data_IF_279268931639
#
_entry.id   IF_279268931639
#
_cell.length_a   1.000
_cell.length_b   1.000
_cell.length_c   1.000
_cell.angle_alpha   90.00
_cell.angle_beta   90.00
_cell.angle_gamma   90.00
#
_symmetry.space_group_name_H-M   'P 1'
#
loop_
_entity.id
_entity.type
_entity.pdbx_description
1 polymer ?
#
# COMPACT_ATOMS: atom_id res chain seq x y z
N UNK A 1 12.55 64.60 15.62
CA UNK A 1 12.79 63.18 14.39
C UNK A 1 13.41 62.44 14.80
N UNK A 2 13.56 61.41 15.26
CA UNK A 2 14.59 60.42 14.90
C UNK A 2 13.68 59.32 15.43
N UNK A 3 12.78 58.54 14.72
CA UNK A 3 12.52 56.75 14.72
C UNK A 3 13.25 55.86 14.56
N UNK A 4 13.21 55.22 16.08
CA UNK A 4 14.58 53.62 16.00
C UNK A 4 13.11 53.14 15.33
N UNK A 5 13.76 52.45 14.29
CA UNK A 5 13.25 50.61 13.70
C UNK A 5 13.66 50.06 14.41
N UNK A 6 12.26 49.16 15.13
CA UNK A 6 12.87 48.00 15.74
C UNK A 6 12.48 46.66 14.71
N UNK A 7 13.81 46.39 14.44
CA UNK A 7 13.71 44.70 13.90
C UNK A 7 13.38 43.77 15.07
N UNK A 8 12.34 42.83 13.94
CA UNK A 8 11.80 42.28 14.74
C UNK A 8 13.18 40.86 14.89
N UNK A 9 13.52 40.49 15.77
CA UNK A 9 14.36 39.04 16.01
C UNK A 9 13.86 38.17 15.25
N UNK A 10 14.50 37.57 14.27
CA UNK A 10 14.37 36.05 13.77
C UNK A 10 14.60 35.34 15.02
N UNK A 11 13.20 34.49 15.45
CA UNK A 11 12.94 33.31 16.18
C UNK A 11 13.66 32.74 15.59
N UNK A 12 14.88 32.10 16.14
CA UNK A 12 15.83 31.08 15.95
C UNK A 12 15.12 29.66 16.12
N UNK A 13 14.18 29.20 14.85
CA UNK A 13 13.48 27.86 15.06
C UNK A 13 14.53 26.94 15.54
N UNK A 14 14.59 26.49 16.31
CA UNK A 14 15.90 25.33 16.83
C UNK A 14 15.49 23.60 15.93
N UNK A 15 16.19 23.85 14.83
CA UNK A 15 16.38 23.00 14.48
C UNK A 15 16.21 21.65 15.07
N UNK A 16 17.41 21.32 15.97
CA UNK A 16 17.23 19.84 16.47
C UNK A 16 16.30 19.77 17.28
N UNK A 17 15.15 20.74 17.80
CA UNK A 17 13.91 19.85 17.50
C UNK A 17 12.82 19.44 16.55
N UNK A 18 12.99 20.09 14.95
CA UNK A 18 12.13 19.45 14.32
C UNK A 18 12.96 18.44 13.57
N UNK A 19 14.68 17.93 13.92
CA UNK A 19 14.96 17.05 13.23
C UNK A 19 14.67 15.64 14.51
N UNK A 20 14.17 16.26 15.66
CA UNK A 20 13.27 15.01 17.05
C UNK A 20 11.97 14.75 16.53
N UNK A 21 11.40 15.29 15.60
CA UNK A 21 9.63 15.09 15.64
C UNK A 21 9.39 13.79 14.73
N UNK A 22 9.15 13.17 15.39
CA UNK A 22 8.75 12.02 14.40
C UNK A 22 7.78 12.06 13.18
N UNK A 23 8.18 11.32 11.78
CA UNK A 23 7.54 11.72 10.84
C UNK A 23 6.66 11.75 10.29
N UNK A 24 5.53 12.70 10.53
CA UNK A 24 4.03 12.10 10.54
C UNK A 24 3.33 11.77 9.52
N UNK A 25 4.17 12.29 7.95
CA UNK A 25 3.42 11.87 7.31
C UNK A 25 4.12 10.06 7.23
N UNK A 26 4.77 10.00 7.13
CA UNK A 26 5.45 8.71 7.80
C UNK A 26 5.41 7.54 8.78
N UNK A 27 4.57 7.80 9.10
CA UNK A 27 3.80 7.56 10.71
C UNK A 27 2.53 7.43 10.26
N UNK A 28 1.73 8.06 9.80
CA UNK A 28 0.35 8.50 9.15
C UNK A 28 0.21 7.16 7.59
N UNK A 29 1.23 7.14 6.96
CA UNK A 29 1.88 6.16 6.15
C UNK A 29 1.78 4.80 6.43
N UNK A 30 2.44 4.80 7.61
CA UNK A 30 2.58 3.10 8.51
C UNK A 30 1.81 2.61 8.82
N UNK A 31 0.82 3.70 9.65
CA UNK A 31 -0.50 3.07 10.14
C UNK A 31 -1.73 2.54 9.42
N UNK A 32 -1.70 3.72 7.99
CA UNK A 32 -2.59 2.80 7.45
C UNK A 32 -2.04 1.72 6.56
N UNK A 33 -1.15 1.03 6.48
CA UNK A 33 -0.67 -0.46 5.98
C UNK A 33 -1.02 -1.38 6.87
N UNK A 34 -2.46 -1.90 6.70
CA UNK A 34 -3.03 -3.16 6.79
C UNK A 34 -2.49 -4.46 6.87
N UNK A 35 -3.39 -5.43 7.76
CA UNK A 35 -2.37 -6.79 7.57
C UNK A 35 -2.89 -7.44 6.24
N UNK A 36 -1.26 -8.72 5.58
CA UNK A 36 -1.93 -9.35 4.39
C UNK A 36 -0.87 -10.48 4.95
N UNK A 37 -1.75 -11.75 4.79
CA UNK A 37 -1.57 -12.63 5.11
C UNK A 37 -1.44 -13.68 4.27
N UNK A 38 -0.36 -14.27 3.03
CA UNK A 38 -0.09 -15.31 1.84
C UNK A 38 0.67 -16.23 1.99
N UNK A 39 -0.07 -17.48 1.28
CA UNK A 39 0.75 -18.26 1.66
C UNK A 39 1.84 -19.38 0.65
N UNK A 40 2.54 -18.39 -0.45
CA UNK A 40 3.45 -18.97 -1.35
C UNK A 40 4.00 -17.85 -1.76
N UNK A 41 5.56 -18.00 -1.08
CA UNK A 41 6.81 -16.77 -1.55
C UNK A 41 6.91 -16.57 -3.10
N UNK A 42 6.71 -17.07 -4.11
CA UNK A 42 7.25 -17.08 -5.42
C UNK A 42 5.83 -15.95 -5.81
N UNK A 43 4.36 -16.23 -5.54
CA UNK A 43 3.19 -15.45 -6.08
C UNK A 43 3.38 -13.87 -5.57
N UNK A 44 3.55 -13.82 -4.45
CA UNK A 44 2.75 -12.68 -3.49
C UNK A 44 3.83 -11.76 -3.36
N UNK A 45 5.28 -11.72 -4.24
CA UNK A 45 6.54 -10.45 -3.96
C UNK A 45 6.40 -9.14 -4.56
N UNK A 46 5.57 -9.70 -5.85
CA UNK A 46 5.84 -8.14 -6.63
C UNK A 46 5.05 -6.72 -5.77
N UNK A 47 3.76 -7.38 -5.44
CA UNK A 47 2.89 -6.28 -4.91
C UNK A 47 2.48 -6.29 -3.28
N UNK A 48 3.05 -7.18 -2.75
CA UNK A 48 2.85 -7.14 -1.35
C UNK A 48 3.88 -6.66 -0.27
N UNK A 49 5.14 -6.36 -0.85
CA UNK A 49 6.41 -5.88 -0.49
C UNK A 49 5.81 -4.46 -0.39
N UNK A 50 5.61 -3.90 -1.51
CA UNK A 50 5.00 -2.72 -1.76
C UNK A 50 4.20 -2.18 -0.84
N UNK A 51 3.27 -2.94 0.05
CA UNK A 51 1.87 -2.31 -0.27
C UNK A 51 1.12 -3.29 1.11
N UNK A 52 1.25 -3.79 1.91
CA UNK A 52 1.01 -4.26 3.12
C UNK A 52 2.00 -4.61 4.11
N UNK A 53 1.63 -4.57 5.21
CA UNK A 53 2.73 -5.21 6.20
C UNK A 53 2.33 -6.66 6.08
N UNK A 54 3.30 -6.71 5.41
CA UNK A 54 3.43 -8.68 5.09
C UNK A 54 5.47 -8.82 4.94
N UNK A 55 5.55 -9.71 6.43
CA UNK A 55 6.39 -10.54 6.24
C UNK A 55 6.71 -11.80 5.02
N UNK A 56 7.21 -11.23 4.31
CA UNK A 56 6.75 -12.73 2.70
C UNK A 56 7.20 -14.12 3.41
N UNK A 57 6.22 -14.83 3.74
CA UNK A 57 6.47 -16.34 4.19
C UNK A 57 6.45 -16.41 5.93
N UNK A 58 5.36 -15.44 6.29
CA UNK A 58 5.13 -15.04 7.36
C UNK A 58 3.23 -15.20 7.54
N UNK A 59 2.70 -16.39 7.87
CA UNK A 59 1.18 -16.26 7.67
C UNK A 59 0.35 -16.41 9.39
N UNK A 60 1.06 -16.50 10.10
CA UNK A 60 0.28 -16.42 11.46
C UNK A 60 0.24 -14.76 12.11
N UNK A 61 -0.82 -14.54 12.08
CA UNK A 61 -1.74 -13.26 12.65
C UNK A 61 -0.87 -12.75 13.73
N UNK A 62 -0.53 -13.22 14.75
CA UNK A 62 -0.38 -12.54 15.80
C UNK A 62 1.46 -12.56 15.70
N UNK A 63 2.04 -12.76 14.74
CA UNK A 63 3.38 -13.01 14.21
C UNK A 63 3.47 -11.65 13.58
N UNK A 64 3.04 -11.25 12.87
CA UNK A 64 2.14 -10.39 11.93
C UNK A 64 2.12 -9.18 12.55
N UNK A 65 1.67 -9.41 13.63
CA UNK A 65 1.20 -8.39 14.46
C UNK A 65 2.19 -7.55 15.20
N UNK A 66 2.49 -8.54 16.33
CA UNK A 66 4.41 -8.36 16.68
C UNK A 66 4.99 -7.68 15.84
N UNK A 67 5.58 -7.88 14.84
CA UNK A 67 6.32 -7.22 13.78
C UNK A 67 5.92 -6.31 13.39
N UNK A 68 4.64 -5.67 12.99
CA UNK A 68 4.20 -5.02 12.57
C UNK A 68 4.35 -3.45 13.45
N UNK A 69 3.84 -4.03 14.84
CA UNK A 69 4.06 -3.07 16.33
C UNK A 69 5.21 -2.50 16.12
N UNK A 70 6.05 -3.50 16.39
CA UNK A 70 7.46 -2.39 16.41
C UNK A 70 8.08 -2.20 15.49
N UNK A 71 7.86 -2.06 14.54
CA UNK A 71 8.16 -1.35 13.51
C UNK A 71 7.49 0.09 13.17
N UNK A 72 6.26 -0.15 14.02
CA UNK A 72 5.23 1.25 14.06
C UNK A 72 6.29 1.81 15.44
N UNK A 73 5.82 1.51 16.27
CA UNK A 73 7.04 1.84 17.26
C UNK A 73 8.35 2.26 17.08
N UNK A 74 8.88 1.91 16.01
CA UNK A 74 10.34 1.94 15.91
C UNK A 74 10.29 3.34 15.22
N UNK A 75 8.75 3.47 14.09
CA UNK A 75 9.00 4.77 13.28
C UNK A 75 8.41 6.04 14.00
N UNK A 76 7.60 5.46 14.87
CA UNK A 76 7.44 6.51 16.31
C UNK A 76 8.02 7.25 17.07
N UNK A 77 8.82 6.29 17.48
CA UNK A 77 10.10 7.01 18.63
C UNK A 77 11.23 7.01 17.79
N UNK A 78 11.52 6.83 16.72
CA UNK A 78 12.74 7.25 15.60
C UNK A 78 14.07 5.84 15.97
N UNK A 79 13.61 4.66 16.51
CA UNK A 79 14.27 3.09 17.26
C UNK A 79 15.18 2.78 16.30
N UNK A 80 16.38 2.75 16.05
CA UNK A 80 17.09 1.61 15.23
C UNK A 80 17.25 0.28 15.09
N UNK A 81 17.66 -0.15 13.98
CA UNK A 81 17.37 -1.41 13.56
C UNK A 81 17.77 -2.63 14.70
N UNK A 82 18.77 -1.93 15.48
CA UNK A 82 19.24 -2.82 16.84
C UNK A 82 18.05 -2.73 18.13
N UNK A 83 17.25 -1.98 17.99
CA UNK A 83 16.51 -1.76 19.02
C UNK A 83 15.03 -2.80 18.73
N UNK A 84 15.08 -2.61 17.57
CA UNK A 84 14.02 -3.36 17.04
C UNK A 84 14.28 -4.73 16.79
N UNK A 85 15.47 -5.09 16.90
CA UNK A 85 15.59 -6.88 16.64
C UNK A 85 15.90 -6.98 18.34
N UNK A 86 16.23 -6.30 19.23
CA UNK A 86 16.53 -6.54 20.72
C UNK A 86 14.74 -7.10 20.97
N UNK A 87 14.32 -6.24 20.47
CA UNK A 87 12.96 -5.80 20.92
C UNK A 87 11.63 -7.21 21.01
N UNK A 88 12.15 -7.59 19.14
CA UNK A 88 11.39 -8.79 18.44
C UNK A 88 11.48 -10.55 18.66
N UNK A 89 13.30 -10.34 18.82
CA UNK A 89 14.17 -11.65 18.64
C UNK A 89 13.31 -12.66 20.58
N UNK A 90 13.17 -11.94 21.55
CA UNK A 90 12.34 -12.98 22.36
C UNK A 90 11.06 -13.15 22.15
N UNK A 91 10.28 -12.15 21.54
CA UNK A 91 9.13 -12.94 21.02
C UNK A 91 9.00 -13.68 20.16
N UNK A 92 9.52 -13.64 18.58
CA UNK A 92 9.64 -14.48 18.32
C UNK A 92 10.25 -15.91 18.42
N UNK A 93 11.34 -15.73 19.59
CA UNK A 93 11.62 -17.14 20.12
C UNK A 93 11.32 -17.93 21.11
N UNK A 94 10.17 -17.06 21.63
CA UNK A 94 9.13 -17.80 22.89
C UNK A 94 7.66 -18.25 21.80
N UNK A 95 7.67 -17.41 20.87
CA UNK A 95 6.52 -18.49 19.67
C UNK A 95 7.60 -19.25 18.74
N UNK A 96 8.48 -19.79 18.85
CA UNK A 96 8.93 -21.11 17.81
C UNK A 96 9.20 -20.47 16.63
N UNK A 97 9.14 -19.31 16.34
CA UNK A 97 9.08 -18.91 15.12
C UNK A 97 10.73 -17.90 14.94
N UNK A 98 11.55 -18.11 15.47
CA UNK A 98 12.78 -17.42 15.30
C UNK A 98 13.70 -19.19 14.87
N UNK A 99 14.53 -19.27 13.37
CA UNK A 99 15.28 -19.73 13.18
C UNK A 99 15.02 -20.39 11.48
N UNK A 100 15.53 -21.71 11.22
CA UNK A 100 15.44 -21.93 9.62
C UNK A 100 13.77 -22.87 9.46
N UNK A 101 13.71 -23.20 8.12
CA UNK A 101 12.52 -23.90 8.34
C UNK A 101 10.97 -23.72 8.06
N UNK A 102 10.19 -24.01 8.01
CA UNK A 102 8.68 -23.61 8.27
C UNK A 102 8.40 -24.31 9.36
N UNK A 103 7.26 -23.50 9.44
CA UNK A 103 6.22 -23.90 10.97
C UNK A 103 4.70 -23.84 10.58
N UNK A 104 4.25 -25.15 11.38
CA UNK A 104 2.78 -25.90 10.82
C UNK A 104 1.84 -26.10 11.83
N UNK A 105 0.84 -25.88 11.65
CA UNK A 105 -0.01 -26.63 13.05
C UNK A 105 0.17 -28.35 12.93
N UNK A 106 0.31 -28.47 14.77
CA UNK A 106 1.03 -30.07 14.53
C UNK A 106 -0.34 -31.02 14.86
N UNK A 107 -1.41 -30.54 14.39
CA UNK A 107 -2.40 -30.89 14.38
C UNK A 107 -3.57 -31.26 13.01
N UNK A 108 -3.72 -30.04 12.83
CA UNK A 108 -4.03 -29.93 11.25
C UNK A 108 -3.15 -30.35 10.14
N UNK A 109 -1.85 -29.74 10.50
CA UNK A 109 -0.87 -29.89 9.55
C UNK A 109 -0.80 -28.41 8.38
N UNK A 110 -1.41 -27.40 8.74
CA UNK A 110 -1.79 -26.51 7.85
C UNK A 110 -0.56 -25.57 7.89
N UNK A 111 0.17 -25.50 6.86
CA UNK A 111 1.61 -24.40 6.82
C UNK A 111 1.59 -23.32 7.73
N UNK A 112 1.69 -22.50 9.03
CA UNK A 112 1.82 -21.12 9.25
C UNK A 112 3.02 -20.32 8.61
N UNK A 113 3.85 -20.89 8.17
CA UNK A 113 5.29 -20.07 7.32
C UNK A 113 6.23 -20.88 7.51
N UNK A 114 7.04 -19.96 7.25
CA UNK A 114 8.89 -19.76 7.30
C UNK A 114 9.27 -19.13 8.45
N UNK A 115 10.35 -19.31 9.46
CA UNK A 115 11.02 -19.22 10.33
C UNK A 115 11.56 -17.86 10.19
N UNK A 116 12.29 -16.70 10.70
CA UNK A 116 12.52 -15.81 10.33
C UNK A 116 14.24 -15.47 11.60
N UNK A 117 14.93 -15.42 9.99
CA UNK A 117 16.58 -15.35 10.60
C UNK A 117 16.67 -13.53 11.26
N UNK A 118 17.87 -13.33 11.78
CA UNK A 118 18.26 -11.89 11.94
C UNK A 118 18.52 -11.23 10.72
N UNK A 119 18.85 -11.82 9.82
CA UNK A 119 19.06 -11.30 8.47
C UNK A 119 17.57 -10.96 7.59
N UNK A 120 16.56 -11.38 7.95
CA UNK A 120 15.50 -11.54 7.25
C UNK A 120 15.37 -10.10 7.94
N UNK A 121 14.86 -10.33 8.99
CA UNK A 121 14.88 -8.90 10.49
C UNK A 121 14.82 -7.19 9.75
N UNK A 122 16.47 -7.81 8.93
CA UNK A 122 17.23 -6.69 8.64
C UNK A 122 16.62 -6.03 7.40
N UNK A 123 16.22 -6.93 6.48
CA UNK A 123 15.63 -6.87 5.35
C UNK A 123 13.90 -6.27 5.42
N UNK A 124 13.17 -6.82 6.08
CA UNK A 124 11.98 -6.50 6.88
C UNK A 124 12.11 -5.10 7.29
N UNK A 125 13.02 -4.63 8.46
CA UNK A 125 12.92 -3.55 8.87
C UNK A 125 13.17 -2.34 8.04
N UNK A 126 14.30 -2.58 7.04
CA UNK A 126 14.92 -1.87 6.58
C UNK A 126 13.85 -1.78 5.49
N UNK A 127 13.52 -2.48 4.71
CA UNK A 127 12.38 -1.87 3.25
C UNK A 127 11.34 -1.24 3.84
N UNK A 128 10.47 -1.85 5.28
CA UNK A 128 9.72 -1.21 5.24
C UNK A 128 9.87 0.43 5.75
N UNK A 129 10.59 0.91 6.51
CA UNK A 129 11.19 1.63 6.90
C UNK A 129 11.54 2.65 5.82
N UNK A 130 12.05 1.98 5.35
CA UNK A 130 12.27 3.05 3.84
C UNK A 130 11.61 3.21 2.98
N UNK A 131 10.25 2.38 2.56
CA UNK A 131 9.03 2.57 1.72
C UNK A 131 8.11 4.23 2.77
N UNK A 132 7.96 3.52 4.09
CA UNK A 132 7.57 4.53 4.90
C UNK A 132 7.78 5.86 4.91
N UNK A 133 9.13 6.12 4.59
CA UNK A 133 9.82 7.63 4.71
C UNK A 133 9.90 8.28 3.19
N UNK A 134 9.64 7.49 2.44
CA UNK A 134 9.54 7.65 1.13
C UNK A 134 8.23 8.05 0.53
N UNK A 135 6.78 7.08 1.19
CA UNK A 135 5.40 7.82 0.88
C UNK A 135 5.27 8.85 1.87
N UNK A 136 6.00 9.27 2.83
CA UNK A 136 6.18 10.78 3.87
C UNK A 136 6.29 11.81 2.77
N UNK A 137 8.02 11.82 2.56
CA UNK A 137 8.59 12.44 1.62
C UNK A 137 7.74 12.96 0.58
N UNK A 138 6.93 11.68 -0.44
CA UNK A 138 6.05 12.52 -1.38
C UNK A 138 4.89 13.03 -1.30
N UNK A 139 4.19 13.01 0.23
CA UNK A 139 3.01 13.87 0.64
C UNK A 139 3.73 14.95 0.60
N UNK A 140 4.41 15.26 0.84
CA UNK A 140 5.53 16.48 1.87
C UNK A 140 5.49 17.28 0.28
N UNK A 141 6.47 16.73 -1.22
CA UNK A 141 6.74 16.98 -2.06
C UNK A 141 5.40 17.36 -3.01
N UNK A 142 4.27 16.69 -2.96
CA UNK A 142 3.05 16.90 -3.68
C UNK A 142 2.41 18.35 -3.20
N UNK A 143 2.12 18.45 -1.69
CA UNK A 143 1.99 19.75 -1.38
C UNK A 143 2.63 20.91 -1.76
N UNK A 144 3.85 21.23 -2.63
CA UNK A 144 4.91 21.82 -2.54
C UNK A 144 4.75 21.57 -4.15
N UNK A 145 4.13 21.45 -5.05
CA UNK A 145 4.87 21.20 -6.56
C UNK A 145 4.49 22.47 -7.49
N UNK A 146 3.74 23.34 -7.02
CA UNK A 146 3.35 24.55 -6.94
C UNK A 146 4.86 25.48 -7.72
N UNK A 147 5.74 25.46 -6.45
CA UNK A 147 7.22 26.19 -6.22
C UNK A 147 8.25 25.59 -6.88
N UNK A 148 7.90 24.18 -6.41
CA UNK A 148 9.03 23.06 -7.13
C UNK A 148 8.49 22.12 -7.62
N UNK A 149 8.31 21.96 -8.83
CA UNK A 149 7.57 20.60 -9.59
C UNK A 149 8.48 19.93 -10.25
N UNK A 150 10.23 19.82 -10.14
CA UNK A 150 10.80 19.08 -10.84
C UNK A 150 11.04 18.21 -10.03
N UNK A 151 11.19 17.05 -10.54
CA UNK A 151 11.72 16.17 -9.57
C UNK A 151 12.79 15.42 -9.73
N UNK A 152 13.39 15.13 -8.96
CA UNK A 152 15.39 14.71 -9.40
C UNK A 152 15.05 13.60 -8.82
N UNK A 153 15.79 12.75 -9.42
CA UNK A 153 16.52 11.13 -8.94
C UNK A 153 17.79 11.41 -8.38
N UNK A 154 17.93 10.76 -6.96
CA UNK A 154 18.88 11.33 -6.09
C UNK A 154 19.88 9.85 -5.81
N UNK A 155 20.74 9.01 -6.13
CA UNK A 155 21.80 8.03 -5.83
C UNK A 155 22.66 8.15 -4.67
N UNK A 156 22.61 7.21 -3.88
CA UNK A 156 23.47 7.69 -2.89
C UNK A 156 25.08 7.61 -3.87
N UNK A 157 25.27 7.07 -4.38
CA UNK A 157 26.57 7.11 -5.36
C UNK A 157 27.68 6.61 -4.33
N UNK A 158 27.76 5.53 -3.36
CA UNK A 158 28.47 4.81 -2.57
C UNK A 158 28.84 3.82 -3.71
N UNK A 159 30.38 2.95 -3.02
CA UNK A 159 30.17 1.66 -4.10
C UNK A 159 29.51 0.06 -3.56
N UNK A 160 28.22 0.78 -3.21
CA UNK A 160 26.96 -0.65 -2.76
C UNK A 160 26.10 -0.01 -3.67
N UNK A 161 25.90 0.93 -4.46
CA UNK A 161 24.59 1.67 -5.39
C UNK A 161 24.80 0.68 -6.86
N UNK A 162 23.82 0.21 -6.48
CA UNK A 162 23.50 -0.97 -7.86
C UNK A 162 24.09 0.19 -9.45
N UNK A 163 24.73 -0.45 -10.44
CA UNK A 163 24.87 0.27 -11.28
C UNK A 163 23.33 0.98 -12.36
N UNK A 164 22.48 -0.13 -11.81
CA UNK A 164 21.26 0.38 -12.83
C UNK A 164 20.75 1.55 -11.94
N UNK A 165 20.80 1.68 -10.57
CA UNK A 165 20.31 2.79 -10.17
C UNK A 165 20.83 3.71 -9.99
N UNK A 166 21.99 3.98 -10.44
CA UNK A 166 23.37 4.81 -10.50
C UNK A 166 23.19 5.53 -12.15
N UNK A 167 22.94 4.57 -12.92
CA UNK A 167 22.30 5.05 -14.08
C UNK A 167 20.98 5.97 -14.11
N UNK A 168 20.29 6.32 -12.84
CA UNK A 168 19.32 7.26 -12.84
C UNK A 168 19.56 8.73 -12.23
N UNK A 169 20.90 8.39 -11.28
CA UNK A 169 21.37 9.66 -10.57
C UNK A 169 20.98 11.08 -11.83
N UNK A 170 20.88 12.13 -11.17
CA UNK A 170 20.05 13.30 -12.14
C UNK A 170 19.30 13.24 -12.79
N UNK A 171 18.54 12.35 -13.30
CA UNK A 171 17.09 12.11 -13.72
C UNK A 171 16.37 13.58 -13.10
N UNK A 172 15.52 14.26 -14.44
CA UNK A 172 14.87 15.00 -13.58
C UNK A 172 13.80 15.07 -14.17
N UNK A 173 12.27 15.01 -14.03
CA UNK A 173 10.82 14.85 -14.94
C UNK A 173 10.19 16.03 -13.99
N UNK A 174 9.40 16.48 -14.11
CA UNK A 174 7.85 17.13 -13.93
C UNK A 174 7.17 15.70 -12.93
N UNK A 175 6.65 16.58 -11.54
CA UNK A 175 6.20 15.66 -10.98
C UNK A 175 4.98 14.47 -11.37
N UNK A 176 4.25 14.92 -12.21
CA UNK A 176 3.24 14.39 -13.01
C UNK A 176 3.40 13.44 -14.00
N UNK A 177 4.52 13.75 -14.44
CA UNK A 177 5.14 12.40 -15.49
C UNK A 177 4.91 11.17 -14.87
N UNK A 178 4.42 10.48 -15.77
CA UNK A 178 3.97 9.46 -15.37
C UNK A 178 4.94 8.55 -15.11
N UNK A 179 6.01 8.44 -14.68
CA UNK A 179 7.30 7.64 -14.77
C UNK A 179 7.50 7.88 -12.91
N UNK A 180 7.05 8.77 -12.72
CA UNK A 180 7.14 8.48 -11.14
C UNK A 180 5.92 8.05 -10.01
N UNK A 181 5.18 7.47 -10.81
CA UNK A 181 4.30 5.68 -10.42
C UNK A 181 5.14 4.56 -10.60
N UNK A 182 6.38 4.83 -11.05
CA UNK A 182 6.85 3.32 -11.05
C UNK A 182 8.14 3.36 -10.49
N UNK A 183 9.26 4.50 -10.73
CA UNK A 183 10.67 4.70 -10.64
C UNK A 183 10.43 6.17 -8.92
N UNK A 184 9.51 5.44 -8.32
CA UNK A 184 9.52 6.79 -6.85
C UNK A 184 9.90 5.74 -6.29
N UNK A 185 11.50 5.94 -5.29
CA UNK A 185 11.91 5.04 -4.29
C UNK A 185 11.26 4.20 -3.32
N UNK A 186 11.57 3.37 -2.68
CA UNK A 186 12.84 2.36 -3.17
C UNK A 186 12.20 1.37 -4.39
N UNK A 187 13.19 1.33 -5.35
CA UNK A 187 13.24 0.51 -6.30
C UNK A 187 13.73 -0.83 -6.49
N UNK A 188 14.01 -1.40 -5.23
CA UNK A 188 14.76 -2.25 -4.76
C UNK A 188 15.39 -2.48 -3.30
N UNK A 189 15.36 -4.02 -2.96
CA UNK A 189 16.18 -4.23 -1.71
C UNK A 189 16.96 -3.41 -1.29
N UNK A 190 17.25 -2.91 -0.16
CA UNK A 190 18.21 -1.99 0.94
C UNK A 190 18.61 -1.11 -0.78
N UNK A 191 17.18 -0.10 -1.58
CA UNK A 191 17.84 1.05 -2.26
C UNK A 191 17.73 1.92 -0.95
N UNK A 192 18.37 2.96 -1.27
CA UNK A 192 19.04 4.15 -0.77
C UNK A 192 18.29 5.60 -1.52
N UNK A 193 17.72 5.11 -2.42
CA UNK A 193 17.60 6.52 -3.75
C UNK A 193 16.96 6.95 -3.00
N UNK A 194 16.65 8.87 -3.58
CA UNK A 194 15.47 9.36 -2.73
C UNK A 194 14.81 10.12 -4.01
N UNK A 195 14.20 11.13 -3.96
CA UNK A 195 13.46 11.91 -5.13
C UNK A 195 14.35 13.30 -4.01
N UNK A 196 14.55 14.25 -4.92
CA UNK A 196 14.49 15.99 -4.54
C UNK A 196 13.51 16.88 -5.29
N UNK A 197 13.07 17.53 -4.88
CA UNK A 197 12.12 18.71 -5.68
C UNK A 197 13.00 19.85 -5.88
N UNK A 198 12.79 20.19 -7.55
CA UNK A 198 13.47 21.41 -8.00
C UNK A 198 12.64 22.61 -8.42
N UNK A 199 12.98 23.84 -8.03
CA UNK A 199 12.13 25.39 -8.40
C UNK A 199 12.52 25.03 -10.35
N UNK A 200 12.03 25.99 -10.53
CA UNK A 200 11.94 26.58 -12.11
C UNK A 200 13.51 27.09 -12.03
N UNK A 201 13.84 27.93 -11.24
CA UNK A 201 14.93 28.93 -11.16
C UNK A 201 16.24 28.08 -10.62
N UNK A 202 15.83 26.99 -10.05
CA UNK A 202 16.87 25.69 -9.55
C UNK A 202 17.69 24.95 -10.79
N UNK A 203 16.28 24.55 -11.74
CA UNK A 203 16.44 24.26 -13.41
C UNK A 203 17.31 25.26 -14.53
N UNK A 204 16.95 26.72 -14.69
CA UNK A 204 17.66 27.41 -15.11
C UNK A 204 18.72 27.58 -14.72
N UNK A 205 19.21 27.94 -13.45
CA UNK A 205 20.43 28.56 -13.07
C UNK A 205 21.26 27.22 -12.72
N UNK A 206 21.03 26.29 -12.73
CA UNK A 206 22.00 24.71 -12.68
C UNK A 206 22.39 24.33 -13.76
N UNK A 207 21.06 24.80 -14.84
CA UNK A 207 21.52 24.18 -16.16
C UNK A 207 21.08 22.48 -16.45
N UNK A 208 19.93 22.11 -15.97
CA UNK A 208 19.67 21.29 -15.45
C UNK A 208 18.20 20.80 -16.86
N UNK A 209 18.82 19.35 -17.13
CA UNK A 209 17.82 18.92 -18.22
C UNK A 209 16.86 18.25 -17.60
N UNK A 210 15.73 19.24 -17.63
CA UNK A 210 14.58 18.45 -17.72
C UNK A 210 13.50 17.28 -18.98
N UNK A 211 13.79 16.16 -18.80
CA UNK A 211 12.94 15.24 -19.51
C UNK A 211 11.22 14.87 -19.23
N UNK A 212 11.12 14.05 -20.46
CA UNK A 212 9.66 13.86 -20.78
C UNK A 212 9.39 12.52 -20.69
N UNK A 213 8.78 11.63 -20.31
CA UNK A 213 8.69 9.73 -20.46
C UNK A 213 7.86 9.41 -21.36
N UNK A 214 7.25 10.06 -21.97
CA UNK A 214 6.19 10.27 -22.48
C UNK A 214 6.39 9.64 -23.95
N UNK A 215 5.69 8.07 -24.37
CA UNK A 215 5.47 7.21 -25.44
C UNK A 215 6.99 6.10 -24.77
N UNK A 216 7.74 6.45 -23.53
CA UNK A 216 8.72 5.73 -23.77
C UNK A 216 8.74 4.40 -22.78
N UNK A 217 7.24 4.30 -22.52
CA UNK A 217 7.22 2.73 -20.84
C UNK A 217 7.33 1.69 -21.88
N UNK A 218 8.06 0.73 -21.61
CA UNK A 218 8.52 -0.46 -22.08
C UNK A 218 8.08 -1.51 -21.01
N UNK A 219 7.36 -3.13 -21.24
CA UNK A 219 7.42 -3.57 -20.08
C UNK A 219 8.67 -4.55 -20.62
N UNK A 220 9.47 -4.93 -19.43
CA UNK A 220 10.59 -5.77 -19.39
C UNK A 220 10.36 -6.97 -18.68
N UNK A 221 10.70 -8.39 -19.21
CA UNK A 221 10.67 -9.53 -18.42
C UNK A 221 11.72 -9.14 -17.76
N UNK A 222 11.54 -9.69 -16.38
CA UNK A 222 12.15 -10.26 -15.26
C UNK A 222 12.53 -11.11 -14.67
N UNK A 223 13.69 -12.07 -14.57
CA UNK A 223 13.61 -13.40 -14.07
C UNK A 223 13.02 -12.97 -12.73
N UNK A 224 12.12 -14.04 -11.95
CA UNK A 224 11.79 -13.86 -10.75
C UNK A 224 11.64 -14.95 -9.71
N UNK A 225 11.95 -15.59 -8.67
CA UNK A 225 10.89 -16.31 -8.02
C UNK A 225 12.30 -17.70 -8.20
N UNK A 226 11.74 -18.62 -8.78
CA UNK A 226 12.19 -19.75 -9.19
C UNK A 226 13.20 -19.28 -10.54
N UNK A 227 14.63 -20.13 -10.56
CA UNK A 227 15.07 -19.46 -11.65
C UNK A 227 15.11 -20.21 -12.70
N UNK A 228 14.66 -19.05 -13.99
CA UNK A 228 14.04 -19.22 -15.64
C UNK A 228 12.52 -18.86 -15.36
N UNK A 229 12.32 -18.72 -14.32
CA UNK A 229 10.36 -18.18 -14.57
C UNK A 229 10.98 -16.30 -14.39
N UNK A 230 10.25 -15.55 -15.47
CA UNK A 230 10.13 -14.49 -15.64
C UNK A 230 8.66 -13.82 -15.08
N UNK A 231 8.80 -12.56 -15.01
CA UNK A 231 7.62 -11.54 -14.68
C UNK A 231 7.70 -10.43 -15.81
N UNK A 232 6.41 -9.65 -16.17
CA UNK A 232 6.71 -8.69 -16.26
C UNK A 232 6.65 -7.46 -15.50
N UNK A 233 7.52 -6.23 -15.63
CA UNK A 233 7.95 -5.47 -15.27
C UNK A 233 7.64 -4.02 -15.99
N UNK A 234 6.79 -3.05 -15.61
CA UNK A 234 7.30 -1.71 -16.00
C UNK A 234 8.44 -1.06 -16.07
N UNK A 235 9.05 -0.78 -17.18
CA UNK A 235 10.48 -0.05 -17.44
C UNK A 235 10.15 1.45 -18.24
N UNK A 236 11.17 1.97 -18.84
CA UNK A 236 11.90 2.95 -19.48
C UNK A 236 12.67 2.76 -20.01
N UNK A 237 12.96 3.25 -21.62
CA UNK A 237 13.78 3.73 -21.70
C UNK A 237 14.40 4.90 -21.37
N UNK A 238 15.68 5.14 -20.80
CA UNK A 238 16.00 6.54 -20.17
C UNK A 238 16.59 7.27 -20.60
N UNK A 239 16.04 8.59 -21.44
CA UNK A 239 16.35 9.54 -22.26
C UNK A 239 17.63 10.05 -21.74
N UNK A 240 18.19 9.82 -20.96
CA UNK A 240 19.94 10.34 -20.25
C UNK A 240 20.71 9.57 -20.86
N UNK A 241 20.23 8.32 -20.88
CA UNK A 241 21.59 7.29 -21.28
C UNK A 241 21.13 6.29 -22.68
N UNK A 242 20.00 6.16 -22.86
CA UNK A 242 19.41 5.35 -23.92
C UNK A 242 19.25 3.99 -23.26
N UNK A 243 19.74 4.08 -22.12
CA UNK A 243 19.39 2.33 -21.55
C UNK A 243 17.81 2.19 -20.93
N UNK A 244 17.57 1.14 -21.39
CA UNK A 244 16.30 0.57 -20.60
C UNK A 244 16.66 0.43 -18.81
N UNK A 245 15.62 1.01 -17.79
CA UNK A 245 15.93 1.11 -16.55
C UNK A 245 14.36 0.20 -16.68
N UNK A 246 14.11 -0.68 -15.18
CA UNK A 246 13.27 -1.54 -14.73
C UNK A 246 13.65 -1.51 -13.27
N UNK A 247 12.68 -1.10 -12.28
CA UNK A 247 12.71 -1.18 -10.68
C UNK A 247 12.51 -2.62 -10.49
N UNK A 248 13.64 -2.90 -9.65
CA UNK A 248 13.71 -4.50 -9.17
C UNK A 248 12.34 -5.49 -8.87
N UNK A 249 11.85 -6.42 -9.38
CA UNK A 249 10.79 -7.00 -9.56
C UNK A 249 10.26 -6.94 -7.90
N UNK A 250 9.03 -6.34 -7.89
CA UNK A 250 8.08 -5.61 -6.72
C UNK A 250 8.44 -4.57 -5.81
N UNK A 251 9.03 -3.50 -6.97
CA UNK A 251 9.27 -2.52 -6.44
C UNK A 251 9.28 -1.25 -7.53
N UNK A 252 8.13 -1.55 -8.43
CA UNK A 252 7.69 -0.45 -9.73
C UNK A 252 6.34 0.28 -9.27
N UNK A 253 6.26 0.74 -8.35
CA UNK A 253 5.28 1.37 -7.95
C UNK A 253 5.19 2.23 -7.03
N UNK A 254 4.80 3.37 -6.61
CA UNK A 254 5.06 4.57 -5.73
C UNK A 254 4.56 4.61 -4.94
N UNK A 255 5.22 4.45 -3.53
CA UNK A 255 4.79 4.22 -1.83
C UNK A 255 3.58 5.64 -2.11
N UNK A 256 3.76 6.52 -2.19
CA UNK A 256 3.07 7.44 -1.43
C UNK A 256 2.06 7.33 -2.44
N UNK A 257 1.45 7.13 -3.56
CA UNK A 257 0.55 7.54 -4.47
C UNK A 257 -0.92 6.43 -3.67
N UNK A 258 -0.70 5.48 -3.57
CA UNK A 258 -1.20 3.97 -3.25
C UNK A 258 -1.41 3.99 -1.73
N UNK A 259 -2.98 4.08 -1.26
CA UNK A 259 -4.03 3.50 -0.28
C UNK A 259 -3.70 1.75 -1.07
N UNK A 260 -3.31 0.97 -0.52
CA UNK A 260 -3.10 -0.06 -1.09
C UNK A 260 -4.08 -1.29 -0.81
N UNK A 261 -4.29 -2.21 -2.00
CA UNK A 261 -5.07 -3.61 -1.74
C UNK A 261 -4.43 -4.58 -2.45
N UNK A 262 -4.15 -5.42 -2.00
CA UNK A 262 -3.58 -6.71 -2.03
C UNK A 262 -4.83 -7.26 -3.44
N UNK A 263 -3.67 -8.40 -4.53
CA UNK A 263 -4.75 -8.63 -5.26
C UNK A 263 -5.39 -9.86 -5.00
N UNK A 264 -6.46 -9.87 -3.90
CA UNK A 264 -7.09 -10.71 -3.07
C UNK A 264 -7.81 -12.14 -3.77
N UNK A 265 -7.81 -11.71 -4.55
CA UNK A 265 -7.94 -13.36 -5.72
C UNK A 265 -6.88 -14.52 -5.76
N UNK A 266 -5.71 -14.03 -5.28
CA UNK A 266 -4.54 -14.62 -5.69
C UNK A 266 -4.38 -15.22 -3.76
N UNK A 267 -5.05 -14.49 -3.02
CA UNK A 267 -4.88 -15.25 -1.49
C UNK A 267 -5.97 -16.46 -0.96
N UNK A 268 -6.25 -17.66 -0.07
CA UNK A 268 -6.96 -17.85 -0.25
C UNK A 268 -8.11 -17.37 1.02
N UNK A 269 -9.27 -17.67 0.57
CA UNK A 269 -10.46 -16.69 0.77
C UNK A 269 -10.51 -16.25 2.79
N UNK A 270 -10.05 -17.21 3.34
CA UNK A 270 -9.87 -16.90 5.31
C UNK A 270 -8.76 -15.59 4.79
N UNK A 271 -7.27 -15.44 4.49
CA UNK A 271 -7.11 -14.79 4.70
C UNK A 271 -7.27 -13.57 3.91
N UNK A 272 -8.00 -13.62 2.88
CA UNK A 272 -8.52 -12.53 2.01
C UNK A 272 -9.45 -11.51 2.77
N UNK A 273 -10.43 -12.30 3.61
CA UNK A 273 -11.42 -11.91 4.06
C UNK A 273 -11.05 -11.16 5.36
N UNK A 274 -9.85 -11.45 6.28
CA UNK A 274 -9.14 -10.99 7.26
C UNK A 274 -8.86 -9.98 6.56
N UNK A 275 -8.05 -9.77 5.60
CA UNK A 275 -7.36 -8.34 5.22
C UNK A 275 -8.72 -7.50 5.27
N UNK A 276 -9.92 -7.54 4.45
CA UNK A 276 -11.27 -6.97 4.10
C UNK A 276 -11.49 -6.58 5.59
N UNK A 277 -11.90 -6.92 6.65
CA UNK A 277 -11.95 -6.40 7.99
C UNK A 277 -10.74 -5.77 8.54
N UNK A 278 -9.90 -5.33 8.46
CA UNK A 278 -8.61 -4.88 8.59
C UNK A 278 -8.51 -3.82 7.64
N UNK A 279 -8.99 -3.55 6.69
CA UNK A 279 -9.35 -2.18 5.58
C UNK A 279 -10.24 -1.71 5.97
N UNK A 280 -11.55 -2.58 5.88
CA UNK A 280 -13.16 -2.35 6.33
C UNK A 280 -12.95 -1.06 7.79
N UNK A 281 -12.03 -1.73 8.60
CA UNK A 281 -11.66 -1.00 10.34
C UNK A 281 -10.35 -0.03 10.53
N UNK A 282 -9.98 -0.11 9.27
CA UNK A 282 -9.12 0.93 8.84
C UNK A 282 -9.02 2.38 9.16
N UNK A 283 -8.43 3.27 9.22
CA UNK A 283 -8.19 4.41 9.20
C UNK A 283 -8.47 5.12 7.65
N UNK A 284 -7.51 4.02 6.84
CA UNK A 284 -7.60 4.79 5.16
C UNK A 284 -8.84 4.66 5.09
N UNK A 285 -9.92 3.07 5.22
CA UNK A 285 -11.46 3.39 4.45
C UNK A 285 -12.41 4.33 5.28
N UNK A 286 -12.20 4.79 6.63
CA UNK A 286 -12.71 6.01 6.95
C UNK A 286 -12.19 6.98 6.27
N UNK A 287 -10.78 7.48 6.20
CA UNK A 287 -10.79 8.34 4.78
C UNK A 287 -10.96 8.53 3.99
N UNK A 288 -11.15 7.64 3.48
CA UNK A 288 -11.65 7.34 1.73
C UNK A 288 -13.23 8.12 1.73
N UNK A 289 -13.87 6.88 2.45
CA UNK A 289 -15.45 6.88 2.64
C UNK A 289 -15.66 9.01 2.76
N UNK A 290 -15.44 9.52 3.69
CA UNK A 290 -15.37 11.03 4.16
C UNK A 290 -14.93 12.01 2.87
N UNK A 291 -13.77 11.03 2.11
CA UNK A 291 -13.23 12.06 1.12
C UNK A 291 -14.48 11.95 0.00
N UNK A 292 -14.89 10.89 -0.49
CA UNK A 292 -15.87 10.42 -1.23
C UNK A 292 -17.48 11.12 -0.81
N UNK A 293 -17.61 11.35 0.46
CA UNK A 293 -18.76 12.45 0.60
C UNK A 293 -18.46 13.72 0.94
N UNK A 294 -17.34 14.08 0.52
CA UNK A 294 -17.08 15.63 0.68
C UNK A 294 -17.17 15.98 -0.72
N UNK A 295 -16.66 14.94 -2.03
CA UNK A 295 -16.15 15.49 -3.51
C UNK A 295 -18.20 15.43 -4.12
N UNK A 296 -17.90 16.28 -4.98
CA UNK A 296 -19.54 16.38 -5.62
C UNK A 296 -19.17 15.38 -6.98
N UNK A 297 -18.12 14.92 -7.78
CA UNK A 297 -17.86 14.18 -8.64
C UNK A 297 -16.29 12.99 -8.03
N UNK A 298 -16.96 12.34 -6.96
CA UNK A 298 -15.65 11.41 -6.90
C UNK A 298 -15.16 10.69 -7.95
N UNK A 299 -13.86 10.52 -7.83
CA UNK A 299 -13.05 9.35 -9.02
C UNK A 299 -13.31 7.90 -8.68
N UNK A 300 -13.80 6.98 -9.92
CA UNK A 300 -14.05 5.48 -9.93
C UNK A 300 -12.82 4.65 -10.26
N UNK A 301 -11.45 5.51 -10.60
CA UNK A 301 -10.24 4.97 -10.52
C UNK A 301 -9.84 4.36 -9.36
N UNK A 302 -10.25 4.64 -8.21
CA UNK A 302 -9.90 3.71 -7.02
C UNK A 302 -10.88 2.80 -6.60
N UNK A 303 -10.78 1.60 -6.08
CA UNK A 303 -11.25 0.38 -6.10
C UNK A 303 -11.38 0.32 -4.39
N UNK A 304 -12.25 -0.28 -3.74
CA UNK A 304 -11.86 -0.90 -1.94
C UNK A 304 -12.69 -1.96 -2.21
N UNK A 305 -11.84 -3.12 -1.32
CA UNK A 305 -12.83 -4.02 -1.26
C UNK A 305 -13.31 -4.12 0.01
N UNK A 306 -14.65 -4.92 -0.06
CA UNK A 306 -15.55 -4.58 0.64
C UNK A 306 -15.98 -5.95 1.35
N UNK A 307 -15.85 -7.21 0.33
CA UNK A 307 -15.98 -8.20 0.86
C UNK A 307 -14.86 -9.63 0.37
N UNK A 308 -14.55 -10.83 0.91
CA UNK A 308 -13.95 -12.03 -0.20
C UNK A 308 -14.85 -13.09 -0.56
N UNK A 309 -15.14 -13.65 -1.67
CA UNK A 309 -15.96 -14.68 -1.69
C UNK A 309 -15.15 -15.74 -2.02
N UNK A 310 -15.64 -17.41 -1.31
CA UNK A 310 -15.20 -17.97 -2.10
C UNK A 310 -14.78 -18.74 -3.33
N UNK A 311 -14.18 -19.06 -4.48
CA UNK A 311 -14.00 -19.21 -5.89
C UNK A 311 -14.50 -20.51 -5.89
N UNK A 312 -15.46 -21.00 -7.31
CA UNK A 312 -15.87 -22.23 -6.90
C UNK A 312 -14.58 -23.05 -7.55
N UNK A 313 -14.31 -24.35 -6.84
CA UNK A 313 -13.80 -25.60 -7.20
C UNK A 313 -12.19 -25.15 -6.42
N UNK A 314 -12.14 -24.20 -5.70
CA UNK A 314 -10.67 -23.85 -4.67
C UNK A 314 -10.22 -23.10 -3.60
N UNK A 315 -9.39 -22.96 -3.49
CA UNK A 315 -8.67 -22.54 -2.11
C UNK A 315 -8.54 -20.74 -2.60
N UNK A 316 -8.78 -20.31 -3.78
CA UNK A 316 -8.62 -19.21 -4.43
C UNK A 316 -9.78 -18.51 -4.06
N UNK A 317 -9.63 -16.81 -4.32
CA UNK A 317 -10.37 -15.88 -3.67
C UNK A 317 -11.10 -15.15 -4.79
N UNK A 318 -12.22 -14.89 -4.56
CA UNK A 318 -13.40 -13.85 -5.66
C UNK A 318 -13.44 -12.19 -4.64
N UNK A 319 -12.90 -11.15 -4.50
CA UNK A 319 -12.83 -10.29 -3.94
C UNK A 319 -14.10 -9.22 -4.44
N UNK A 320 -14.69 -8.82 -3.51
CA UNK A 320 -15.98 -8.03 -3.89
C UNK A 320 -15.17 -6.43 -3.64
N UNK A 321 -15.43 -5.36 -4.43
CA UNK A 321 -15.06 -4.20 -4.45
C UNK A 321 -15.86 -3.23 -4.60
N UNK A 322 -15.59 -1.93 -3.96
CA UNK A 322 -16.36 -0.21 -4.12
C UNK A 322 -15.75 0.98 -5.23
N UNK A 323 -16.18 1.61 -5.31
CA UNK A 323 -15.69 2.60 -5.69
C UNK A 323 -16.20 4.14 -5.28
N UNK A 324 -15.08 4.85 -4.96
CA UNK A 324 -15.96 6.35 -4.39
C UNK A 324 -17.19 6.89 -4.62
N UNK A 325 -17.30 6.55 -6.07
CA UNK A 325 -18.81 7.14 -6.42
C UNK A 325 -19.96 5.91 -6.13
N UNK A 326 -20.03 5.17 -5.69
CA UNK A 326 -20.69 4.04 -4.95
C UNK A 326 -20.79 4.32 -3.52
N UNK A 327 -19.64 4.79 -2.69
CA UNK A 327 -20.01 4.64 -1.76
C UNK A 327 -20.61 6.45 -1.24
N UNK A 328 -20.61 7.35 -1.84
CA UNK A 328 -21.51 8.21 -1.40
C UNK A 328 -22.83 8.44 -2.39
N UNK A 329 -22.97 7.31 -3.35
CA UNK A 329 -24.61 7.25 -3.77
C UNK A 329 -24.98 6.26 -2.36
N UNK A 330 -24.55 5.46 -1.92
CA UNK A 330 -24.58 4.38 -0.50
C UNK A 330 -25.06 5.27 0.22
N UNK A 331 -24.43 6.34 0.89
CA UNK A 331 -24.25 6.70 1.75
C UNK A 331 -25.48 7.68 1.77
N UNK A 332 -26.16 8.40 0.33
CA UNK A 332 -27.12 9.26 -0.11
C UNK A 332 -28.10 8.64 -0.31
N UNK A 333 -28.23 7.66 -0.49
CA UNK A 333 -29.77 6.79 -1.44
C UNK A 333 -29.90 5.72 -0.36
N UNK A 334 -29.27 4.54 0.04
CA UNK A 334 -29.18 3.56 0.21
C UNK A 334 -29.07 3.63 2.29
N UNK A 335 -28.70 4.77 2.88
CA UNK A 335 -28.29 5.09 4.13
C UNK A 335 -27.74 4.32 4.68
N UNK A 336 -26.36 4.02 3.94
CA UNK A 336 -25.07 3.37 4.64
C UNK A 336 -24.27 3.85 5.05
N UNK A 337 -24.05 3.49 6.48
CA UNK A 337 -22.78 4.28 6.90
C UNK A 337 -21.21 3.58 6.99
N UNK A 338 -20.19 4.22 7.53
CA UNK A 338 -19.08 3.27 7.69
C UNK A 338 -18.67 2.31 8.70
N UNK A 339 -20.04 1.99 9.52
CA UNK A 339 -20.17 1.09 10.34
C UNK A 339 -20.97 -0.01 9.54
N UNK A 340 -21.96 0.26 8.39
CA UNK A 340 -22.51 -0.47 8.06
C UNK A 340 -21.69 -1.51 7.41
N UNK A 341 -20.23 -1.26 6.83
CA UNK A 341 -19.50 -1.99 5.65
C UNK A 341 -18.87 -3.24 6.22
N UNK A 342 -18.46 -3.41 7.82
CA UNK A 342 -18.37 -4.74 8.15
C UNK A 342 -19.77 -5.61 8.14
N UNK A 343 -20.91 -5.31 8.49
CA UNK A 343 -22.14 -6.19 7.65
C UNK A 343 -22.09 -6.73 6.86
N UNK A 344 -22.13 -5.49 5.88
CA UNK A 344 -22.11 -5.82 4.21
C UNK A 344 -20.84 -6.74 3.91
N UNK A 345 -19.57 -7.41 4.68
CA UNK A 345 -18.68 -8.16 3.99
C UNK A 345 -19.17 -9.34 4.60
N UNK A 346 -20.26 -9.66 6.26
CA UNK A 346 -20.66 -10.70 6.43
C UNK A 346 -21.85 -10.94 5.54
N UNK A 347 -22.69 -10.21 4.95
CA UNK A 347 -23.86 -10.34 4.08
C UNK A 347 -23.51 -11.37 2.45
N UNK A 348 -21.97 -10.64 2.68
CA UNK A 348 -21.36 -11.22 1.30
C UNK A 348 -21.30 -12.22 1.60
N UNK A 349 -20.02 -12.95 2.27
CA UNK A 349 -19.44 -13.96 2.82
C UNK A 349 -20.19 -15.18 3.14
N UNK A 350 -21.20 -14.60 4.25
CA UNK A 350 -21.67 -15.60 4.70
C UNK A 350 -23.18 -15.65 4.43
N UNK A 351 -24.04 -15.56 3.33
CA UNK A 351 -25.19 -14.95 3.04
C UNK A 351 -26.56 -15.78 4.07
N UNK A 352 -27.59 -15.58 4.43
CA UNK A 352 -28.60 -16.34 4.81
C UNK A 352 -29.55 -16.85 3.79
N UNK A 353 -29.46 -15.78 2.56
CA UNK A 353 -30.37 -15.93 0.73
C UNK A 353 -28.88 -15.53 -0.01
N UNK A 354 -29.18 -16.01 -0.94
CA UNK A 354 -28.54 -15.50 -2.28
C UNK A 354 -29.70 -16.44 -3.15
N UNK A 355 -29.04 -15.11 -4.30
CA UNK A 355 -29.82 -15.16 -5.76
C UNK A 355 -28.90 -14.58 -6.94
N UNK A 356 -28.85 -15.51 -7.95
CA UNK A 356 -27.93 -14.91 -9.23
C UNK A 356 -29.05 -14.23 -10.30
N UNK A 357 -29.47 -13.36 -11.04
CA UNK A 357 -30.03 -12.95 -11.75
C UNK A 357 -30.02 -13.11 -13.22
N UNK A 358 -30.41 -13.11 -14.20
CA UNK A 358 -30.08 -13.08 -15.35
C UNK A 358 -29.18 -12.24 -16.11
N UNK A 359 -28.80 -10.97 -15.50
CA UNK A 359 -28.08 -10.06 -16.12
C UNK A 359 -26.49 -10.14 -15.65
N UNK A 360 -26.30 -11.67 -14.55
CA UNK A 360 -25.37 -11.67 -14.32
C UNK A 360 -25.07 -10.83 -12.69
N UNK A 361 -26.42 -10.13 -11.81
CA UNK A 361 -26.43 -9.87 -10.66
C UNK A 361 -26.40 -10.72 -9.67
N UNK A 362 -25.66 -10.82 -8.90
CA UNK A 362 -25.26 -11.58 -7.52
C UNK A 362 -26.15 -10.59 -6.69
N UNK A 363 -27.10 -11.26 -5.96
CA UNK A 363 -27.86 -10.23 -4.79
C UNK A 363 -27.36 -11.62 -3.25
N UNK A 364 -27.36 -11.06 -2.27
CA UNK A 364 -27.31 -11.75 -0.76
C UNK A 364 -27.58 -10.50 0.00
N UNK A 365 -28.32 -11.90 1.13
CA UNK A 365 -29.12 -11.19 1.62
C UNK A 365 -28.91 -11.81 3.28
N UNK A 366 -29.16 -10.90 4.30
CA UNK A 366 -29.29 -11.29 5.48
C UNK A 366 -30.39 -10.41 6.48
N UNK A 367 -30.86 -11.10 7.49
CA UNK A 367 -31.55 -10.30 8.21
C UNK A 367 -31.07 -9.73 9.40
N UNK A 368 -31.27 -8.43 9.39
CA UNK A 368 -31.06 -7.43 10.54
C UNK A 368 -32.19 -6.49 11.15
N UNK A 369 -31.79 -7.00 12.54
CA UNK A 369 -33.00 -6.19 13.20
C UNK A 369 -34.99 -5.96 12.75
N UNK A 370 -35.19 -7.02 11.92
CA UNK A 370 -36.30 -7.41 11.97
C UNK A 370 -36.06 -7.13 10.22
N UNK A 371 -35.53 -6.36 9.33
CA UNK A 371 -35.37 -6.16 8.01
C UNK A 371 -34.45 -6.62 7.21
N UNK A 372 -34.63 -7.58 5.90
CA UNK A 372 -33.68 -7.87 4.66
C UNK A 372 -32.69 -6.89 4.52
N UNK A 373 -31.73 -7.27 4.81
CA UNK A 373 -30.40 -6.39 4.31
C UNK A 373 -30.01 -7.21 2.82
N UNK A 374 -30.16 -6.28 1.65
CA UNK A 374 -30.00 -7.63 0.48
C UNK A 374 -28.88 -6.47 -0.02
N UNK A 375 -27.57 -6.92 -0.84
CA UNK A 375 -26.40 -6.71 -1.24
C UNK A 375 -26.15 -7.07 -2.66
N UNK A 376 -26.50 -6.04 -3.48
CA UNK A 376 -25.80 -6.48 -5.15
C UNK A 376 -25.29 -5.99 -5.19
N UNK A 377 -24.09 -7.72 -6.29
CA UNK A 377 -22.74 -7.55 -6.81
C UNK A 377 -22.48 -7.98 -7.77
N UNK A 378 -21.61 -7.13 -9.04
CA UNK A 378 -22.07 -7.40 -10.44
C UNK A 378 -20.34 -7.01 -10.67
N UNK A 379 -19.84 -8.17 -11.40
CA UNK A 379 -18.64 -7.97 -12.14
C UNK A 379 -17.39 -7.89 -10.99
N UNK A 380 -17.78 -8.29 -9.84
CA UNK A 380 -16.75 -8.31 -8.38
C UNK A 380 -16.47 -6.89 -7.99
N UNK A 381 -17.83 -5.84 -8.00
CA UNK A 381 -18.31 -4.91 -7.52
C UNK A 381 -19.66 -4.59 -6.86
N UNK A 382 -19.53 -4.30 -5.78
CA UNK A 382 -20.73 -3.92 -4.98
C UNK A 382 -21.75 -2.69 -5.98
N UNK A 383 -22.62 -2.93 -5.92
CA UNK A 383 -23.38 -1.92 -6.99
C UNK A 383 -24.74 -1.35 -6.03
N UNK A 384 -25.09 -2.03 -5.01
CA UNK A 384 -25.95 -1.16 -4.21
C UNK A 384 -26.29 -2.23 -2.99
N UNK A 385 -26.83 -1.51 -2.02
CA UNK A 385 -27.65 -2.30 -0.45
C UNK A 385 -29.09 -1.43 -0.91
N UNK A 386 -30.00 -2.53 -0.27
CA UNK A 386 -31.45 -1.99 -0.38
C UNK A 386 -32.26 -3.06 1.37
N UNK A 387 -32.82 -2.32 1.81
CA UNK A 387 -33.30 -2.34 3.08
C UNK A 387 -35.30 -2.43 3.40
N UNK A 388 -35.60 -3.75 3.18
CA UNK A 388 -36.87 -3.90 2.86
C UNK A 388 -37.56 -5.71 3.53
N UNK A 389 -38.97 -5.82 3.63
CA UNK A 389 -39.61 -6.39 4.90
C UNK A 389 -38.86 -7.72 4.49
N UNK A 390 -39.13 -8.35 2.96
CA UNK A 390 -39.08 -9.90 2.80
C UNK A 390 -38.00 -9.75 1.86
N UNK A 391 -37.42 -11.00 1.11
CA UNK A 391 -36.00 -11.30 0.58
C UNK A 391 -36.60 -11.11 -1.02
N UNK A 392 -36.84 -10.20 -2.00
CA UNK A 392 -37.62 -9.59 -2.69
C UNK A 392 -36.34 -9.07 -4.35
N UNK A 393 -35.84 -10.04 -4.96
CA UNK A 393 -35.21 -9.54 -5.62
C UNK A 393 -35.14 -9.49 -7.14
N UNK A 394 -34.99 -8.56 -8.30
CA UNK A 394 -35.67 -8.85 -9.96
C UNK A 394 -34.51 -10.04 -10.47
N UNK A 395 -35.19 -10.37 -11.44
CA UNK A 395 -34.64 -11.68 -12.06
C UNK A 395 -33.82 -11.19 -13.29
#
# INVERSE_FOLDING_TARGET
>A
MSGVVFMPTRNKTNLGYVIGLPPKEAIDYFQRKGFAIGFNWHEVEALAHARAFTVAGVLKLDVLADIRTELQKSLETGQTFRDFQRNLLPMLERKGWLGKGLVADTETGELHGKRLTPRRLETIFTTNMQSAYMAGRYQQQMENVDDRPYWERVGIMDSRIRPSHAALDGFIARYDDPIWQSIYPPDGYRCRCRVRTRSAADVERLGLRVQSTEGRRIEVQQEYGEPGETRPVMGFENPMTGKVYAPDPGFGFNPGQVSWQPELDKYPQPAASQYVTGTLTGPDFIRVFNEALKQDAPSSLQRYPVAVRPRSGGLQSDPVTVDAPTLKRLADKARIDLADYLALQQIIEHPERQHLAKDGTQYYGAMRAGVWWIVSVREGQLRNVIQQADFHVPD
#
